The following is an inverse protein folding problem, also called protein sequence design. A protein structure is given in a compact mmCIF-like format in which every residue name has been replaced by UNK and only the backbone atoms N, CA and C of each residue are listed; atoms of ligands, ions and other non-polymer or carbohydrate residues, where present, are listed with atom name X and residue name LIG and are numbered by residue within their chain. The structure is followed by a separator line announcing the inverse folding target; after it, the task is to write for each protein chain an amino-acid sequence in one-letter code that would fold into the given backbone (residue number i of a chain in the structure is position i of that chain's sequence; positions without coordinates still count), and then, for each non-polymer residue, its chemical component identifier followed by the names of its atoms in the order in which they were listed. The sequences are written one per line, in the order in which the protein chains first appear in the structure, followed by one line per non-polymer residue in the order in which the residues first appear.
data_IF_376413415705
#
_entry.id   IF_376413415705
#
_cell.length_a   1.000
_cell.length_b   1.000
_cell.length_c   1.000
_cell.angle_alpha   90.00
_cell.angle_beta   90.00
_cell.angle_gamma   90.00
#
_symmetry.space_group_name_H-M   'P 1'
#
loop_
_entity.id
_entity.type
_entity.pdbx_description
1 polymer ?
2 non-polymer ?
3 non-polymer ?
4 water ?
#
# COMPACT_ATOMS: atom_id res chain seq x y z
N UNK A 1 -24.95 -5.10 13.90
CA UNK A 1 -24.35 -6.34 14.38
C UNK A 1 -25.06 -6.99 15.55
N UNK A 2 -24.79 -8.27 15.78
CA UNK A 2 -25.42 -9.02 16.86
C UNK A 2 -24.35 -9.62 17.76
N UNK A 3 -23.20 -9.92 17.16
CA UNK A 3 -22.07 -10.43 17.91
C UNK A 3 -21.37 -9.28 18.61
N UNK A 4 -20.98 -9.48 19.86
CA UNK A 4 -20.29 -8.46 20.61
C UNK A 4 -18.93 -8.20 19.98
N UNK A 5 -18.57 -6.94 19.91
CA UNK A 5 -17.31 -6.51 19.33
C UNK A 5 -17.29 -6.66 17.82
N UNK A 6 -18.41 -7.00 17.21
CA UNK A 6 -18.44 -7.00 15.73
C UNK A 6 -18.45 -5.58 15.21
N UNK A 7 -17.55 -5.28 14.28
CA UNK A 7 -17.42 -3.95 13.67
C UNK A 7 -17.05 -4.09 12.21
N UNK A 8 -17.19 -3.01 11.46
CA UNK A 8 -16.65 -3.02 10.11
C UNK A 8 -15.21 -2.54 10.20
N UNK A 9 -14.31 -3.24 9.53
CA UNK A 9 -12.90 -2.88 9.55
C UNK A 9 -12.69 -1.51 8.92
N UNK A 10 -11.84 -0.70 9.54
CA UNK A 10 -11.51 0.62 9.00
C UNK A 10 -10.00 0.66 8.77
N UNK A 11 -9.51 1.67 8.06
CA UNK A 11 -8.13 1.63 7.58
C UNK A 11 -7.38 2.93 7.81
N UNK A 12 -6.06 2.86 7.72
CA UNK A 12 -5.20 4.03 7.89
C UNK A 12 -4.33 4.18 6.64
N UNK A 13 -3.86 5.40 6.36
CA UNK A 13 -3.01 5.54 5.17
C UNK A 13 -1.78 4.64 5.30
N UNK A 14 -1.41 4.04 4.18
CA UNK A 14 -0.38 3.02 4.16
C UNK A 14 1.02 3.53 4.50
N UNK A 15 1.35 4.74 4.03
CA UNK A 15 2.70 5.27 4.18
C UNK A 15 2.64 6.76 4.45
N UNK A 16 3.74 7.31 4.94
CA UNK A 16 3.89 8.75 5.04
C UNK A 16 5.16 9.15 4.29
N UNK A 17 5.03 10.10 3.37
CA UNK A 17 6.19 10.50 2.59
C UNK A 17 7.22 11.23 3.45
N UNK A 18 8.49 10.96 3.20
CA UNK A 18 9.57 11.66 3.87
C UNK A 18 10.64 11.93 2.83
N UNK A 19 10.56 13.09 2.19
CA UNK A 19 11.47 13.44 1.11
C UNK A 19 12.65 14.25 1.63
N UNK A 20 13.86 13.70 1.46
CA UNK A 20 15.07 14.41 1.83
C UNK A 20 15.44 15.37 0.72
N UNK A 21 16.21 16.40 1.06
CA UNK A 21 16.63 17.39 0.07
C UNK A 21 17.35 16.70 -1.08
N UNK A 22 18.07 15.63 -0.77
CA UNK A 22 18.79 14.88 -1.81
C UNK A 22 17.86 14.36 -2.89
N UNK A 23 16.63 14.00 -2.52
CA UNK A 23 15.67 13.55 -3.51
C UNK A 23 15.39 14.65 -4.53
N UNK A 24 15.19 15.86 -4.04
CA UNK A 24 14.91 17.00 -4.90
C UNK A 24 16.13 17.44 -5.71
N UNK A 25 17.31 17.32 -5.10
CA UNK A 25 18.56 17.65 -5.80
C UNK A 25 18.74 16.72 -7.00
N UNK A 26 18.44 15.44 -6.80
CA UNK A 26 18.61 14.46 -7.87
C UNK A 26 17.53 14.66 -8.94
N UNK A 27 16.32 14.96 -8.50
CA UNK A 27 15.24 15.24 -9.44
C UNK A 27 15.64 16.42 -10.33
N UNK A 28 16.26 17.42 -9.74
CA UNK A 28 16.65 18.59 -10.52
C UNK A 28 17.74 18.26 -11.53
N UNK A 29 18.76 17.52 -11.10
CA UNK A 29 19.84 17.15 -12.00
C UNK A 29 19.30 16.36 -13.20
N UNK A 30 18.37 15.45 -12.94
CA UNK A 30 17.86 14.57 -13.99
C UNK A 30 16.88 15.29 -14.92
N UNK A 31 16.12 16.22 -14.37
CA UNK A 31 15.19 17.00 -15.17
C UNK A 31 15.94 17.77 -16.26
N UNK A 32 17.17 18.19 -15.95
CA UNK A 32 17.98 18.91 -16.93
C UNK A 32 18.21 18.12 -18.22
N UNK A 33 18.10 16.80 -18.12
CA UNK A 33 18.33 15.91 -19.25
C UNK A 33 17.07 15.68 -20.09
N UNK A 34 15.93 16.18 -19.64
CA UNK A 34 14.67 15.87 -20.32
C UNK A 34 13.79 17.11 -20.51
N UNK A 35 14.41 18.26 -20.73
CA UNK A 35 13.67 19.51 -20.87
C UNK A 35 12.80 19.53 -22.12
N UNK A 36 13.11 18.66 -23.09
CA UNK A 36 12.34 18.63 -24.34
C UNK A 36 11.07 17.78 -24.22
N UNK A 37 10.91 17.11 -23.08
CA UNK A 37 9.75 16.25 -22.88
C UNK A 37 8.67 16.95 -22.07
N UNK A 38 7.41 16.61 -22.33
CA UNK A 38 6.29 17.17 -21.57
C UNK A 38 6.22 16.53 -20.20
N UNK A 39 6.51 15.23 -20.15
CA UNK A 39 6.51 14.49 -18.89
C UNK A 39 7.30 13.18 -19.01
N UNK A 40 7.67 12.63 -17.87
CA UNK A 40 8.45 11.41 -17.83
C UNK A 40 8.01 10.59 -16.64
N UNK A 41 8.19 9.29 -16.70
CA UNK A 41 7.94 8.41 -15.59
C UNK A 41 9.20 7.61 -15.36
N UNK A 42 9.80 7.77 -14.19
CA UNK A 42 11.00 7.02 -13.83
C UNK A 42 10.77 6.10 -12.63
N UNK A 43 11.24 4.85 -12.72
CA UNK A 43 11.05 3.95 -11.57
C UNK A 43 11.80 4.43 -10.33
N UNK A 44 11.24 4.15 -9.16
CA UNK A 44 11.91 4.46 -7.89
C UNK A 44 11.91 3.24 -7.02
N UNK A 45 12.90 3.14 -6.13
CA UNK A 45 12.91 2.07 -5.14
C UNK A 45 13.12 2.66 -3.77
N UNK A 46 12.27 2.30 -2.82
CA UNK A 46 12.50 2.69 -1.43
C UNK A 46 12.62 1.43 -0.57
N UNK A 47 13.39 1.53 0.50
CA UNK A 47 13.51 0.43 1.46
C UNK A 47 12.72 0.71 2.73
N UNK A 48 11.75 -0.15 3.03
CA UNK A 48 10.92 0.03 4.22
C UNK A 48 11.57 -0.60 5.44
N UNK A 49 11.61 0.14 6.54
CA UNK A 49 12.09 -0.42 7.80
C UNK A 49 10.91 -0.58 8.74
N UNK A 50 10.31 -1.76 8.72
CA UNK A 50 9.09 -1.99 9.53
C UNK A 50 9.41 -2.35 10.98
N UNK A 51 10.69 -2.47 11.30
CA UNK A 51 11.13 -2.75 12.67
C UNK A 51 11.37 -1.49 13.48
N UNK A 52 11.62 -0.38 12.80
CA UNK A 52 12.03 0.85 13.48
C UNK A 52 11.15 2.04 13.13
N UNK A 53 9.83 1.82 13.15
CA UNK A 53 8.86 2.89 12.92
C UNK A 53 8.75 3.75 14.18
N UNK A 54 8.99 5.07 14.04
CA UNK A 54 8.95 5.98 15.19
C UNK A 54 7.60 5.90 15.90
N UNK A 55 7.61 5.95 17.22
CA UNK A 55 6.39 5.83 18.02
C UNK A 55 5.39 6.94 17.69
N UNK A 56 5.90 8.06 17.16
CA UNK A 56 5.07 9.20 16.83
C UNK A 56 4.33 9.02 15.50
N UNK A 57 4.67 7.97 14.76
CA UNK A 57 4.08 7.73 13.45
C UNK A 57 2.79 6.93 13.52
N UNK A 58 1.97 7.06 12.48
CA UNK A 58 0.77 6.24 12.33
C UNK A 58 1.01 5.14 11.31
N UNK A 59 2.08 5.28 10.53
CA UNK A 59 2.41 4.30 9.50
C UNK A 59 3.86 4.44 9.09
N UNK A 60 4.36 3.48 8.33
CA UNK A 60 5.78 3.48 8.01
C UNK A 60 6.13 4.64 7.10
N UNK A 61 7.29 5.27 7.36
CA UNK A 61 7.68 6.37 6.48
C UNK A 61 8.26 5.86 5.17
N UNK A 62 8.05 6.63 4.10
CA UNK A 62 8.58 6.31 2.80
C UNK A 62 9.73 7.29 2.58
N UNK A 63 10.95 6.84 2.84
CA UNK A 63 12.12 7.71 2.81
C UNK A 63 12.64 7.80 1.38
N UNK A 64 12.44 8.96 0.76
CA UNK A 64 12.91 9.20 -0.60
C UNK A 64 14.17 10.05 -0.57
N UNK A 65 15.20 9.61 -1.29
CA UNK A 65 16.47 10.33 -1.36
C UNK A 65 16.99 10.25 -2.79
N UNK A 66 18.19 10.80 -3.01
CA UNK A 66 18.84 10.68 -4.30
C UNK A 66 18.99 9.21 -4.68
N UNK A 67 19.19 8.36 -3.68
CA UNK A 67 19.44 6.94 -3.94
C UNK A 67 18.20 6.21 -4.46
N UNK A 68 17.04 6.79 -4.24
CA UNK A 68 15.78 6.17 -4.65
C UNK A 68 15.68 6.04 -6.16
N UNK A 69 16.47 6.85 -6.87
CA UNK A 69 16.48 6.83 -8.34
C UNK A 69 17.38 5.72 -8.88
N UNK A 70 18.20 5.15 -8.01
CA UNK A 70 19.21 4.18 -8.43
C UNK A 70 18.64 2.77 -8.44
N UNK A 71 19.29 1.89 -9.21
CA UNK A 71 18.97 0.47 -9.16
C UNK A 71 19.56 -0.12 -7.88
N UNK A 72 18.70 -0.65 -7.02
CA UNK A 72 19.17 -1.33 -5.81
C UNK A 72 19.37 -2.81 -6.12
N UNK A 73 20.55 -3.32 -5.80
CA UNK A 73 20.92 -4.69 -6.13
C UNK A 73 20.96 -5.61 -4.92
N UNK A 74 21.21 -5.04 -3.75
CA UNK A 74 21.29 -5.81 -2.51
C UNK A 74 20.49 -5.20 -1.37
N UNK A 76 19.33 -4.42 2.12
CA UNK A 76 19.82 -3.78 3.34
C UNK A 76 19.28 -4.49 4.58
N UNK A 77 20.09 -4.49 5.64
CA UNK A 77 19.77 -5.18 6.88
C UNK A 77 18.35 -4.92 7.36
N UNK A 78 17.54 -5.98 7.40
CA UNK A 78 16.14 -5.94 7.88
C UNK A 78 15.22 -4.92 7.18
N UNK A 79 14.93 -5.16 5.89
CA UNK A 79 14.15 -4.21 5.11
C UNK A 79 13.37 -4.80 3.92
N UNK A 80 12.27 -4.15 3.58
CA UNK A 80 11.41 -4.59 2.51
C UNK A 80 11.53 -3.58 1.37
N UNK A 81 12.01 -4.01 0.20
CA UNK A 81 12.08 -3.12 -0.97
C UNK A 81 10.70 -2.84 -1.50
N UNK A 82 10.41 -1.57 -1.80
CA UNK A 82 9.13 -1.22 -2.37
C UNK A 82 9.37 -0.45 -3.65
N UNK A 83 8.81 -0.95 -4.75
CA UNK A 83 8.95 -0.29 -6.05
C UNK A 83 7.83 0.72 -6.33
N UNK A 84 8.20 1.84 -6.92
CA UNK A 84 7.22 2.83 -7.32
C UNK A 84 7.77 3.61 -8.49
N UNK A 85 7.31 4.84 -8.65
CA UNK A 85 7.80 5.67 -9.75
C UNK A 85 7.51 7.13 -9.48
N UNK A 86 8.21 7.98 -10.21
CA UNK A 86 7.91 9.41 -10.20
C UNK A 86 7.53 9.85 -11.60
N UNK A 87 6.38 10.50 -11.69
CA UNK A 87 5.91 11.12 -12.92
C UNK A 87 6.20 12.59 -12.76
N UNK A 88 7.17 13.07 -13.53
CA UNK A 88 7.51 14.48 -13.50
C UNK A 88 6.90 15.20 -14.68
N UNK A 89 6.19 16.29 -14.39
CA UNK A 89 5.52 17.08 -15.41
C UNK A 89 6.28 18.37 -15.62
N UNK A 90 6.61 18.69 -16.87
CA UNK A 90 7.38 19.89 -17.14
C UNK A 90 6.53 21.12 -17.41
N UNK A 91 5.23 20.92 -17.42
CA UNK A 91 4.29 22.03 -17.57
C UNK A 91 3.40 22.06 -16.33
N UNK A 92 3.54 23.11 -15.53
CA UNK A 92 2.84 23.20 -14.27
C UNK A 92 1.32 23.07 -14.46
N UNK A 93 0.81 23.67 -15.53
CA UNK A 93 -0.63 23.63 -15.78
C UNK A 93 -1.14 22.21 -15.95
N UNK A 94 -0.33 21.37 -16.58
CA UNK A 94 -0.69 19.96 -16.73
C UNK A 94 -0.68 19.22 -15.39
N UNK A 95 0.34 19.49 -14.58
CA UNK A 95 0.41 18.92 -13.24
C UNK A 95 -0.86 19.26 -12.45
N UNK A 96 -1.28 20.52 -12.54
CA UNK A 96 -2.45 21.00 -11.81
C UNK A 96 -3.76 20.42 -12.35
N UNK A 97 -3.88 20.37 -13.67
CA UNK A 97 -5.13 19.99 -14.34
C UNK A 97 -5.34 18.50 -14.52
N UNK A 98 -4.28 17.71 -14.40
CA UNK A 98 -4.40 16.28 -14.51
C UNK A 98 -5.51 15.79 -13.59
N UNK A 99 -6.43 14.97 -14.10
CA UNK A 99 -7.47 14.40 -13.25
C UNK A 99 -6.83 13.35 -12.35
N UNK A 100 -6.73 13.68 -11.07
CA UNK A 100 -5.94 12.87 -10.13
C UNK A 100 -6.61 11.54 -9.80
N UNK A 101 -7.93 11.52 -9.80
CA UNK A 101 -8.64 10.26 -9.56
C UNK A 101 -8.48 9.32 -10.72
N UNK A 102 -8.61 9.82 -11.95
CA UNK A 102 -8.38 8.99 -13.13
C UNK A 102 -6.96 8.45 -13.13
N UNK A 103 -6.00 9.32 -12.84
CA UNK A 103 -4.60 8.90 -12.79
C UNK A 103 -4.35 7.80 -11.77
N UNK A 104 -4.84 7.99 -10.55
CA UNK A 104 -4.61 6.98 -9.52
C UNK A 104 -5.37 5.71 -9.89
N UNK A 105 -6.50 5.87 -10.56
CA UNK A 105 -7.26 4.70 -10.97
C UNK A 105 -6.47 3.87 -11.98
N UNK A 106 -5.82 4.54 -12.93
CA UNK A 106 -4.95 3.86 -13.89
C UNK A 106 -3.82 3.11 -13.17
N UNK A 107 -3.22 3.74 -12.17
CA UNK A 107 -2.16 3.09 -11.40
C UNK A 107 -2.73 1.87 -10.65
N UNK A 108 -3.92 2.03 -10.08
CA UNK A 108 -4.53 0.92 -9.34
C UNK A 108 -4.81 -0.26 -10.25
N UNK A 109 -5.20 0.03 -11.49
CA UNK A 109 -5.50 -1.04 -12.45
C UNK A 109 -4.27 -1.89 -12.73
N UNK A 110 -3.09 -1.26 -12.79
CA UNK A 110 -1.87 -2.03 -12.97
C UNK A 110 -1.59 -2.90 -11.75
N UNK A 111 -1.81 -2.34 -10.56
CA UNK A 111 -1.62 -3.11 -9.32
C UNK A 111 -2.60 -4.28 -9.27
N UNK A 112 -3.82 -4.05 -9.72
CA UNK A 112 -4.84 -5.09 -9.77
C UNK A 112 -4.44 -6.20 -10.72
N UNK A 113 -4.04 -5.83 -11.92
CA UNK A 113 -3.64 -6.81 -12.92
C UNK A 113 -2.46 -7.62 -12.41
N UNK A 114 -1.53 -6.97 -11.73
CA UNK A 114 -0.38 -7.67 -11.17
C UNK A 114 -0.82 -8.62 -10.05
N UNK A 115 -1.73 -8.14 -9.23
CA UNK A 115 -2.16 -8.87 -8.03
C UNK A 115 -2.95 -10.12 -8.32
N UNK A 116 -3.74 -10.10 -9.39
CA UNK A 116 -4.51 -11.30 -9.69
C UNK A 116 -3.64 -12.40 -10.30
N UNK A 117 -2.38 -12.07 -10.61
CA UNK A 117 -1.40 -13.10 -10.99
C UNK A 117 -0.55 -13.51 -9.78
N UNK A 118 -0.18 -12.52 -8.97
CA UNK A 118 0.62 -12.76 -7.76
C UNK A 118 0.22 -11.71 -6.73
N UNK A 119 -0.41 -12.15 -5.65
CA UNK A 119 -0.99 -11.23 -4.68
C UNK A 119 0.10 -10.36 -4.07
N UNK A 120 1.34 -10.84 -4.11
CA UNK A 120 2.43 -10.07 -3.50
C UNK A 120 2.90 -8.91 -4.37
N UNK A 121 2.30 -8.74 -5.53
CA UNK A 121 2.77 -7.71 -6.44
C UNK A 121 1.73 -6.62 -6.68
N UNK A 122 0.80 -6.47 -5.74
CA UNK A 122 -0.29 -5.49 -5.91
C UNK A 122 -0.07 -4.19 -5.12
N UNK A 123 1.15 -3.97 -4.66
CA UNK A 123 1.49 -2.80 -3.84
C UNK A 123 2.48 -1.90 -4.57
N UNK A 124 2.19 -0.61 -4.63
CA UNK A 124 3.12 0.32 -5.27
C UNK A 124 2.92 1.73 -4.73
N UNK A 125 3.72 2.67 -5.20
CA UNK A 125 3.49 4.07 -4.87
C UNK A 125 3.84 4.90 -6.08
N UNK A 126 3.29 6.09 -6.15
CA UNK A 126 3.61 7.00 -7.25
C UNK A 126 3.79 8.38 -6.69
N UNK A 127 4.78 9.09 -7.20
CA UNK A 127 4.94 10.51 -6.88
C UNK A 127 4.68 11.27 -8.17
N UNK A 128 3.81 12.28 -8.12
CA UNK A 128 3.74 13.20 -9.24
C UNK A 128 4.45 14.49 -8.81
N UNK A 129 5.13 15.14 -9.74
CA UNK A 129 5.88 16.33 -9.38
C UNK A 129 5.88 17.39 -10.46
N UNK A 130 6.07 18.63 -10.01
CA UNK A 130 6.51 19.71 -10.87
C UNK A 130 7.64 20.46 -10.14
N UNK A 131 8.75 20.65 -10.83
CA UNK A 131 9.93 21.27 -10.24
C UNK A 131 10.25 22.57 -10.93
N UNK A 132 10.14 23.68 -10.18
CA UNK A 132 10.52 24.98 -10.68
C UNK A 132 12.00 25.19 -10.40
N UNK A 133 12.85 24.90 -11.37
CA UNK A 133 14.29 24.95 -11.18
C UNK A 133 14.83 26.36 -11.00
N UNK A 134 14.09 27.36 -11.47
CA UNK A 134 14.50 28.75 -11.30
C UNK A 134 14.34 29.18 -9.83
N UNK A 135 13.18 28.88 -9.26
CA UNK A 135 12.88 29.23 -7.87
C UNK A 135 13.34 28.15 -6.90
N UNK A 136 13.76 27.01 -7.44
CA UNK A 136 14.03 25.83 -6.62
C UNK A 136 12.84 25.56 -5.68
N UNK A 137 11.65 25.54 -6.26
CA UNK A 137 10.43 25.20 -5.56
C UNK A 137 9.84 23.94 -6.19
N UNK A 138 9.49 22.97 -5.35
CA UNK A 138 9.07 21.66 -5.83
C UNK A 138 7.68 21.30 -5.34
N UNK A 139 6.77 21.05 -6.27
CA UNK A 139 5.44 20.57 -5.96
C UNK A 139 5.45 19.05 -6.08
N UNK A 140 4.93 18.34 -5.09
CA UNK A 140 4.84 16.89 -5.21
C UNK A 140 3.64 16.34 -4.49
N UNK A 141 3.25 15.15 -4.89
CA UNK A 141 2.09 14.48 -4.30
C UNK A 141 2.28 12.97 -4.39
N UNK A 142 2.31 12.33 -3.22
CA UNK A 142 2.40 10.88 -3.12
C UNK A 142 1.00 10.28 -3.23
N UNK A 143 0.87 9.28 -4.09
CA UNK A 143 -0.34 8.48 -4.14
C UNK A 143 0.03 7.03 -3.90
N UNK A 144 -0.80 6.34 -3.12
CA UNK A 144 -0.60 4.90 -2.93
C UNK A 144 -1.88 4.23 -3.41
N UNK A 145 -1.84 3.58 -4.57
CA UNK A 145 -3.09 3.06 -5.15
C UNK A 145 -3.69 1.97 -4.28
N UNK A 146 -4.84 2.28 -3.66
CA UNK A 146 -5.54 1.30 -2.84
C UNK A 146 -6.91 1.05 -3.46
N UNK A 147 -7.20 -0.21 -3.79
CA UNK A 147 -8.41 -0.49 -4.55
C UNK A 147 -9.33 -1.46 -3.81
N UNK A 148 -10.63 -1.18 -3.89
CA UNK A 148 -11.64 -1.97 -3.23
C UNK A 148 -12.57 -2.44 -4.35
N UNK A 149 -12.48 -3.73 -4.68
CA UNK A 149 -13.29 -4.31 -5.74
C UNK A 149 -13.83 -5.62 -5.24
N UNK A 150 -15.15 -5.76 -5.19
CA UNK A 150 -16.13 -4.74 -5.57
C UNK A 150 -16.14 -3.57 -4.59
N UNK A 151 -16.60 -2.41 -5.07
CA UNK A 151 -16.59 -1.22 -4.25
C UNK A 151 -17.51 -1.34 -3.05
N UNK A 152 -18.49 -2.24 -3.13
CA UNK A 152 -19.54 -2.28 -2.13
C UNK A 152 -19.38 -3.40 -1.10
N UNK A 153 -18.24 -4.08 -1.13
CA UNK A 153 -17.96 -5.10 -0.13
C UNK A 153 -17.35 -4.45 1.10
N UNK A 154 -17.83 -4.82 2.27
CA UNK A 154 -17.19 -4.39 3.50
C UNK A 154 -16.78 -5.62 4.28
N UNK A 155 -15.88 -5.42 5.23
CA UNK A 155 -15.42 -6.56 6.04
C UNK A 155 -15.89 -6.37 7.46
N UNK A 156 -16.73 -7.29 7.93
CA UNK A 156 -17.17 -7.28 9.32
C UNK A 156 -16.15 -8.13 10.07
N UNK A 157 -15.70 -7.64 11.22
CA UNK A 157 -14.70 -8.39 12.00
C UNK A 157 -14.96 -8.34 13.49
N UNK A 158 -14.41 -9.32 14.21
CA UNK A 158 -14.30 -9.23 15.65
C UNK A 158 -12.99 -9.90 16.04
N UNK A 159 -12.47 -9.60 17.24
CA UNK A 159 -11.18 -10.16 17.65
C UNK A 159 -11.18 -11.67 17.72
N UNK A 160 -10.05 -12.26 17.34
CA UNK A 160 -9.87 -13.71 17.48
C UNK A 160 -8.56 -13.99 18.21
N UNK A 161 -8.52 -13.70 19.52
CA UNK A 161 -7.27 -13.82 20.29
C UNK A 161 -6.72 -15.25 20.37
N UNK A 162 -7.53 -16.24 20.04
CA UNK A 162 -7.06 -17.63 20.08
C UNK A 162 -5.94 -17.88 19.07
N UNK A 163 -5.75 -16.93 18.16
CA UNK A 163 -4.77 -17.07 17.08
C UNK A 163 -3.50 -16.28 17.35
N UNK A 164 -3.46 -15.58 18.48
CA UNK A 164 -2.31 -14.75 18.85
C UNK A 164 -0.98 -15.51 18.85
N UNK A 165 -1.02 -16.81 19.14
CA UNK A 165 0.20 -17.60 19.18
C UNK A 165 0.97 -17.59 17.87
N UNK A 166 0.27 -17.31 16.76
CA UNK A 166 0.88 -17.37 15.43
C UNK A 166 1.67 -16.13 15.09
N UNK A 167 1.52 -15.07 15.90
CA UNK A 167 2.08 -13.78 15.53
C UNK A 167 3.59 -13.88 15.38
N UNK A 168 4.25 -14.48 16.37
CA UNK A 168 5.71 -14.58 16.37
C UNK A 168 6.22 -15.29 15.13
N UNK A 169 5.57 -16.41 14.75
CA UNK A 169 5.99 -17.16 13.58
C UNK A 169 5.78 -16.38 12.29
N UNK A 170 4.68 -15.63 12.22
CA UNK A 170 4.41 -14.80 11.04
C UNK A 170 5.43 -13.68 10.92
N UNK A 171 5.79 -13.07 12.06
CA UNK A 171 6.80 -12.02 12.05
C UNK A 171 8.10 -12.54 11.47
N UNK A 172 8.51 -13.73 11.91
CA UNK A 172 9.75 -14.31 11.44
C UNK A 172 9.68 -14.73 9.97
N UNK A 173 8.53 -15.26 9.55
CA UNK A 173 8.34 -15.65 8.16
C UNK A 173 8.45 -14.42 7.26
N UNK A 174 7.85 -13.31 7.69
CA UNK A 174 7.91 -12.08 6.91
C UNK A 174 9.34 -11.53 6.87
N UNK A 175 10.09 -11.68 7.95
CA UNK A 175 11.50 -11.27 7.97
C UNK A 175 12.31 -12.00 6.91
N UNK A 176 12.09 -13.30 6.82
CA UNK A 176 12.87 -14.13 5.91
C UNK A 176 12.43 -13.88 4.48
N UNK A 177 11.12 -13.83 4.28
CA UNK A 177 10.54 -13.66 2.95
C UNK A 177 10.21 -12.22 2.65
N UNK A 178 11.27 -11.42 2.47
CA UNK A 178 11.15 -9.98 2.43
C UNK A 178 10.47 -9.43 1.19
N UNK A 179 10.26 -10.28 0.20
CA UNK A 179 9.55 -9.86 -1.00
C UNK A 179 8.05 -10.13 -0.93
N UNK A 180 7.60 -10.70 0.19
CA UNK A 180 6.21 -11.12 0.31
C UNK A 180 5.39 -10.25 1.24
N UNK A 181 4.16 -9.94 0.81
CA UNK A 181 3.23 -9.17 1.63
C UNK A 181 2.21 -10.01 2.36
N UNK A 182 1.98 -11.23 1.89
CA UNK A 182 1.01 -12.07 2.56
C UNK A 182 1.53 -13.50 2.72
N UNK A 183 1.01 -14.19 3.73
CA UNK A 183 1.25 -15.63 3.88
C UNK A 183 -0.07 -16.24 4.35
N UNK A 184 -0.15 -17.56 4.31
CA UNK A 184 -1.35 -18.27 4.76
C UNK A 184 -0.94 -19.52 5.54
N UNK A 185 -1.91 -20.15 6.19
CA UNK A 185 -1.67 -21.46 6.78
C UNK A 185 -2.07 -22.53 5.78
N UNK A 186 -1.26 -23.57 5.67
CA UNK A 186 -1.69 -24.73 4.91
C UNK A 186 -2.58 -25.62 5.77
N UNK A 187 -2.98 -26.76 5.21
CA UNK A 187 -4.00 -27.59 5.86
C UNK A 187 -3.50 -28.14 7.17
N UNK A 188 -2.19 -28.10 7.37
CA UNK A 188 -1.58 -28.64 8.59
C UNK A 188 -1.02 -27.53 9.47
N UNK A 189 -1.51 -26.30 9.24
CA UNK A 189 -1.13 -25.11 10.01
C UNK A 189 0.34 -24.71 9.87
N UNK A 190 0.96 -25.11 8.76
CA UNK A 190 2.28 -24.59 8.42
C UNK A 190 2.11 -23.24 7.70
N UNK A 191 2.97 -22.28 8.00
CA UNK A 191 2.92 -20.99 7.30
C UNK A 191 3.62 -21.14 5.95
N UNK A 192 2.90 -20.80 4.89
CA UNK A 192 3.42 -20.97 3.54
C UNK A 192 3.01 -19.77 2.67
N UNK A 193 3.58 -19.68 1.48
CA UNK A 193 3.20 -18.59 0.59
C UNK A 193 1.73 -18.68 0.24
N UNK A 194 1.12 -17.53 -0.02
CA UNK A 194 -0.24 -17.51 -0.55
C UNK A 194 -0.38 -18.43 -1.77
N UNK A 195 -1.46 -19.21 -1.76
CA UNK A 195 -1.81 -20.10 -2.87
C UNK A 195 -3.32 -20.09 -2.88
N UNK A 196 -3.93 -19.67 -3.99
CA UNK A 196 -5.38 -19.45 -3.98
C UNK A 196 -6.19 -20.74 -3.82
N UNK A 197 -5.59 -21.87 -4.18
CA UNK A 197 -6.28 -23.15 -3.97
C UNK A 197 -6.20 -23.63 -2.52
N UNK A 198 -5.10 -23.34 -1.84
CA UNK A 198 -4.98 -23.71 -0.42
C UNK A 198 -5.86 -22.84 0.46
N UNK A 199 -5.79 -21.52 0.29
CA UNK A 199 -6.57 -20.61 1.13
C UNK A 199 -8.08 -20.87 1.03
N UNK A 200 -8.54 -21.30 -0.13
CA UNK A 200 -9.97 -21.59 -0.27
C UNK A 200 -10.39 -22.64 0.77
N UNK A 201 -9.46 -23.53 1.12
CA UNK A 201 -9.73 -24.56 2.12
C UNK A 201 -9.39 -24.13 3.56
N UNK A 202 -8.24 -23.49 3.72
CA UNK A 202 -7.74 -23.24 5.08
C UNK A 202 -8.28 -21.94 5.68
N UNK A 203 -8.54 -20.96 4.82
CA UNK A 203 -9.21 -19.72 5.23
C UNK A 203 -8.51 -18.94 6.34
N UNK A 204 -7.19 -18.99 6.37
CA UNK A 204 -6.41 -18.13 7.29
C UNK A 204 -5.36 -17.39 6.48
N UNK A 205 -5.42 -16.06 6.51
CA UNK A 205 -4.53 -15.20 5.74
C UNK A 205 -3.86 -14.19 6.66
N UNK A 206 -2.55 -14.01 6.52
CA UNK A 206 -1.82 -13.00 7.28
C UNK A 206 -1.18 -11.98 6.37
N UNK A 207 -1.23 -10.71 6.78
CA UNK A 207 -0.75 -9.62 5.95
C UNK A 207 0.34 -8.83 6.66
N UNK A 208 1.39 -8.49 5.95
CA UNK A 208 2.46 -7.65 6.47
C UNK A 208 1.93 -6.22 6.52
N UNK A 209 1.64 -5.71 7.72
CA UNK A 209 0.95 -4.42 7.86
C UNK A 209 1.89 -3.22 7.96
N UNK A 210 1.52 -2.12 7.32
CA UNK A 210 2.38 -0.93 7.33
C UNK A 210 1.85 0.16 8.27
N UNK A 211 0.72 -0.10 8.90
CA UNK A 211 0.13 0.84 9.87
C UNK A 211 0.59 0.55 11.29
N UNK A 212 0.63 1.57 12.16
CA UNK A 212 0.85 1.31 13.58
C UNK A 212 -0.34 1.76 14.42
N UNK A 213 -1.43 2.13 13.77
CA UNK A 213 -2.64 2.56 14.48
C UNK A 213 -3.32 1.37 15.13
N UNK A 214 -3.68 1.50 16.40
CA UNK A 214 -4.31 0.40 17.13
C UNK A 214 -5.55 -0.11 16.43
N UNK A 215 -5.54 -1.40 16.11
CA UNK A 215 -6.72 -2.08 15.56
C UNK A 215 -7.18 -1.58 14.20
N UNK A 216 -6.31 -0.83 13.52
CA UNK A 216 -6.63 -0.22 12.25
C UNK A 216 -5.50 -0.51 11.27
N UNK A 217 -5.73 -1.47 10.38
CA UNK A 217 -4.70 -1.89 9.41
C UNK A 217 -4.49 -0.87 8.29
N UNK A 218 -3.37 -1.02 7.58
CA UNK A 218 -3.07 -0.19 6.41
C UNK A 218 -4.16 -0.33 5.35
N UNK A 219 -4.41 0.75 4.62
CA UNK A 219 -5.34 0.70 3.50
C UNK A 219 -4.90 -0.29 2.42
N UNK A 220 -3.64 -0.72 2.44
CA UNK A 220 -3.18 -1.72 1.47
C UNK A 220 -3.98 -2.99 1.66
N UNK A 221 -4.55 -3.16 2.86
CA UNK A 221 -5.36 -4.35 3.14
C UNK A 221 -6.48 -4.50 2.12
N UNK A 222 -7.03 -3.35 1.69
CA UNK A 222 -8.05 -3.32 0.64
C UNK A 222 -7.58 -4.06 -0.61
N UNK A 223 -6.35 -3.79 -1.04
CA UNK A 223 -5.80 -4.45 -2.21
C UNK A 223 -5.79 -5.97 -2.07
N UNK A 224 -5.25 -6.43 -0.96
CA UNK A 224 -5.13 -7.87 -0.73
C UNK A 224 -6.51 -8.52 -0.64
N UNK A 225 -7.45 -7.88 0.03
CA UNK A 225 -8.80 -8.43 0.14
C UNK A 225 -9.57 -8.42 -1.18
N UNK A 226 -9.29 -7.45 -2.04
CA UNK A 226 -9.87 -7.42 -3.37
C UNK A 226 -9.35 -8.61 -4.18
N UNK A 227 -8.05 -8.89 -4.07
CA UNK A 227 -7.47 -10.00 -4.80
C UNK A 227 -8.05 -11.31 -4.27
N UNK A 228 -8.20 -11.38 -2.95
CA UNK A 228 -8.73 -12.59 -2.30
C UNK A 228 -10.15 -12.86 -2.80
N UNK A 229 -10.99 -11.84 -2.88
CA UNK A 229 -12.34 -12.06 -3.41
C UNK A 229 -12.37 -12.57 -4.85
N UNK A 230 -11.46 -12.06 -5.68
CA UNK A 230 -11.36 -12.50 -7.06
C UNK A 230 -10.92 -13.95 -7.11
N UNK A 231 -9.91 -14.27 -6.31
CA UNK A 231 -9.34 -15.62 -6.28
C UNK A 231 -10.29 -16.66 -5.71
N UNK A 232 -11.06 -16.28 -4.70
CA UNK A 232 -11.98 -17.22 -4.02
C UNK A 232 -13.36 -16.59 -3.84
N UNK A 233 -14.15 -16.53 -4.92
CA UNK A 233 -15.42 -15.80 -4.94
C UNK A 233 -16.42 -16.29 -3.88
N UNK A 234 -16.34 -17.56 -3.51
CA UNK A 234 -17.27 -18.14 -2.56
C UNK A 234 -16.86 -17.98 -1.09
N UNK A 235 -15.68 -17.41 -0.87
CA UNK A 235 -15.19 -17.21 0.48
C UNK A 235 -16.00 -16.09 1.15
N UNK A 236 -16.61 -16.39 2.28
CA UNK A 236 -17.33 -15.38 3.04
C UNK A 236 -16.69 -15.17 4.40
N UNK A 237 -16.48 -16.25 5.13
CA UNK A 237 -15.89 -16.20 6.46
C UNK A 237 -14.47 -16.75 6.49
N UNK A 238 -13.56 -15.99 7.09
CA UNK A 238 -12.17 -16.41 7.15
C UNK A 238 -11.50 -15.75 8.34
N UNK A 239 -10.24 -16.11 8.62
CA UNK A 239 -9.47 -15.47 9.67
C UNK A 239 -8.41 -14.60 9.03
N UNK A 240 -8.24 -13.40 9.56
CA UNK A 240 -7.28 -12.44 9.02
C UNK A 240 -6.33 -11.99 10.12
N UNK A 241 -5.03 -12.18 9.87
CA UNK A 241 -4.01 -11.73 10.83
C UNK A 241 -3.33 -10.50 10.27
N UNK A 242 -3.29 -9.45 11.07
CA UNK A 242 -2.61 -8.20 10.71
C UNK A 242 -1.28 -8.21 11.48
N UNK A 243 -0.18 -8.41 10.76
CA UNK A 243 1.10 -8.66 11.41
C UNK A 243 1.99 -7.44 11.39
N UNK A 244 2.50 -7.09 12.57
CA UNK A 244 3.38 -5.95 12.73
C UNK A 244 4.62 -6.39 13.48
N UNK A 245 5.72 -5.67 13.31
CA UNK A 245 6.96 -6.07 13.96
C UNK A 245 7.07 -5.50 15.38
N UNK A 246 6.16 -4.60 15.71
CA UNK A 246 6.02 -4.13 17.08
C UNK A 246 5.14 -5.12 17.87
N UNK A 247 4.51 -4.65 18.92
CA UNK A 247 3.65 -5.51 19.72
C UNK A 247 2.19 -5.41 19.30
N UNK A 248 1.95 -4.73 18.18
CA UNK A 248 0.59 -4.39 17.79
C UNK A 248 -0.13 -5.31 16.81
N UNK A 249 0.38 -6.52 16.60
CA UNK A 249 -0.33 -7.45 15.73
C UNK A 249 -1.69 -7.78 16.32
N UNK A 250 -2.67 -8.07 15.47
CA UNK A 250 -3.98 -8.51 15.93
C UNK A 250 -4.63 -9.49 14.94
N UNK A 251 -5.51 -10.34 15.45
CA UNK A 251 -6.16 -11.36 14.64
C UNK A 251 -7.67 -11.12 14.60
N UNK A 252 -8.29 -11.45 13.48
CA UNK A 252 -9.69 -11.11 13.28
C UNK A 252 -10.49 -12.28 12.74
N UNK A 253 -11.70 -12.44 13.26
CA UNK A 253 -12.67 -13.33 12.68
C UNK A 253 -13.48 -12.49 11.69
N UNK A 254 -13.25 -12.72 10.40
CA UNK A 254 -13.71 -11.81 9.33
C UNK A 254 -14.84 -12.36 8.46
N UNK A 255 -15.70 -11.46 7.98
CA UNK A 255 -16.85 -11.84 7.16
C UNK A 255 -17.06 -10.79 6.10
N UNK A 256 -16.98 -11.19 4.84
CA UNK A 256 -17.30 -10.29 3.73
C UNK A 256 -18.81 -10.08 3.67
N UNK A 257 -19.24 -8.84 3.45
CA UNK A 257 -20.64 -8.56 3.20
C UNK A 257 -20.77 -7.43 2.18
N UNK A 258 -21.87 -7.42 1.45
CA UNK A 258 -22.12 -6.33 0.50
C UNK A 258 -23.13 -5.33 1.07
N UNK A 259 -22.86 -4.05 0.86
CA UNK A 259 -23.82 -3.01 1.25
C UNK A 259 -24.71 -2.59 0.06
N UNK A 260 -24.56 -3.27 -1.07
CA UNK A 260 -25.37 -2.97 -2.25
C UNK A 260 -25.90 -4.26 -2.88
N UNK A 261 -27.17 -4.58 -2.60
CA UNK A 261 -27.82 -5.81 -3.07
C UNK A 261 -27.96 -5.87 -4.59
N UNK A 262 -27.90 -4.71 -5.26
CA UNK A 262 -28.05 -4.65 -6.70
C UNK A 262 -26.72 -4.39 -7.41
N UNK A 263 -25.63 -4.80 -6.78
CA UNK A 263 -24.29 -4.65 -7.35
C UNK A 263 -23.97 -5.80 -8.32
N UNK A 264 -23.18 -5.50 -9.34
CA UNK A 264 -22.85 -6.46 -10.38
C UNK A 264 -21.65 -7.36 -10.04
N UNK A 265 -21.54 -8.49 -10.75
CA UNK A 265 -20.44 -9.42 -10.57
C UNK A 265 -20.24 -10.29 -11.82
N UNK A 268 -18.29 -5.68 -11.39
CA UNK A 268 -18.30 -4.87 -10.15
C UNK A 268 -17.38 -3.66 -10.26
N UNK A 269 -17.79 -2.56 -9.63
CA UNK A 269 -17.02 -1.33 -9.66
C UNK A 269 -15.76 -1.50 -8.83
N UNK A 270 -14.73 -0.72 -9.16
CA UNK A 270 -13.54 -0.62 -8.32
C UNK A 270 -13.44 0.79 -7.75
N UNK A 271 -13.47 0.88 -6.43
CA UNK A 271 -13.22 2.14 -5.76
C UNK A 271 -11.72 2.28 -5.59
N UNK A 272 -11.19 3.43 -5.97
CA UNK A 272 -9.75 3.65 -5.77
C UNK A 272 -9.54 4.88 -4.91
N UNK A 273 -8.56 4.78 -4.02
CA UNK A 273 -8.16 5.93 -3.22
C UNK A 273 -6.69 5.81 -2.85
N UNK A 274 -6.17 6.80 -2.15
CA UNK A 274 -4.80 6.73 -1.64
C UNK A 274 -3.91 7.94 -1.84
N UNK A 275 -4.46 9.08 -2.28
CA UNK A 275 -3.64 10.28 -2.33
C UNK A 275 -3.32 10.71 -0.90
N UNK A 276 -2.06 11.09 -0.67
CA UNK A 276 -1.62 11.55 0.63
C UNK A 276 -2.14 12.94 0.97
N UNK A 277 -2.65 13.11 2.19
CA UNK A 277 -3.02 14.45 2.64
C UNK A 277 -1.77 15.26 2.88
N UNK A 278 -1.88 16.57 2.66
CA UNK A 278 -0.75 17.44 2.93
C UNK A 278 -0.70 17.86 4.38
N UNK A 279 0.16 18.82 4.69
CA UNK A 279 0.40 19.18 6.07
C UNK A 279 -0.85 19.74 6.75
N UNK A 280 -1.68 20.44 5.98
CA UNK A 280 -2.91 21.02 6.49
C UNK A 280 -4.03 19.98 6.56
N UNK A 281 -3.77 18.78 6.04
CA UNK A 281 -4.75 17.71 6.05
C UNK A 281 -5.66 17.72 4.82
N UNK A 282 -5.30 18.52 3.83
CA UNK A 282 -6.10 18.61 2.60
C UNK A 282 -5.60 17.61 1.57
N UNK A 283 -6.48 17.17 0.68
CA UNK A 283 -6.06 16.35 -0.44
C UNK A 283 -5.54 17.26 -1.55
N UNK A 284 -4.25 17.56 -1.45
CA UNK A 284 -3.59 18.47 -2.38
C UNK A 284 -2.11 18.22 -2.31
N UNK A 285 -1.37 18.71 -3.31
CA UNK A 285 0.08 18.51 -3.31
C UNK A 285 0.76 19.23 -2.16
N UNK A 286 1.96 18.75 -1.86
CA UNK A 286 2.84 19.44 -0.95
C UNK A 286 3.75 20.31 -1.78
N UNK A 287 4.26 21.38 -1.18
CA UNK A 287 5.21 22.24 -1.88
C UNK A 287 6.40 22.49 -0.98
N UNK A 288 7.59 22.42 -1.56
CA UNK A 288 8.83 22.58 -0.82
C UNK A 288 9.73 23.65 -1.44
N UNK A 289 10.09 24.66 -0.64
CA UNK A 289 11.04 25.69 -1.07
C UNK A 289 12.45 25.34 -0.60
N UNK A 290 13.33 25.04 -1.54
CA UNK A 290 14.67 24.58 -1.23
C UNK A 290 15.74 25.59 -1.59
N UNK A 291 15.31 26.79 -1.99
CA UNK A 291 16.25 27.84 -2.34
C UNK A 291 17.30 28.02 -1.23
X LIG B 1 -22.04 -11.61 10.13
X LIG B 1 -22.29 -12.02 8.98
X LIG B 1 -21.80 -12.44 11.08
X LIG B 1 -22.03 -10.14 10.41
X LIG B 1 -23.31 -9.59 10.96
X LIG B 1 -24.34 -9.78 10.04
X LIG B 1 -23.63 -10.27 12.24
X LIG B 1 -22.62 -10.25 13.34
X LIG B 1 -21.64 -11.04 13.31
X LIG B 1 -22.76 -9.45 14.30
X LIG B 1 -23.08 -8.14 11.20
X LIG B 1 -22.03 -7.80 11.82
X LIG B 1 -23.90 -7.27 10.80
X LIG C 1 -8.42 8.88 -5.93
X LIG C 1 -8.86 9.58 -4.70
X LIG C 1 -10.28 9.31 -4.36
X LIG C 1 -7.98 9.48 -3.61
X LIG D 1 -14.07 -20.78 13.80
X LIG D 1 -15.22 -21.04 14.69
X LIG D 1 -16.30 -21.86 14.05
X LIG D 1 -14.85 -21.52 15.94
X LIG E 1 13.85 14.29 -26.72
X LIG E 1 14.68 13.90 -25.55
X LIG E 1 15.36 12.58 -25.70
X LIG E 1 15.50 14.91 -25.09
X LIG F 1 2.73 22.52 1.42
X LIG F 1 2.93 21.18 2.05
X LIG F 1 4.23 21.04 2.79
X LIG F 1 1.83 20.70 2.72
X LIG G 1 -16.56 4.03 -6.23
X LIG G 1 -17.16 2.85 -6.89
X LIG G 1 -18.63 2.66 -6.68
X LIG G 1 -16.75 2.68 -8.21
X LIG H 1 5.29 9.93 -19.16
X LIG H 1 3.85 10.33 -19.13
X LIG H 1 2.66 11.14 -18.73
X LIG H 1 4.01 10.19 -20.49
#
# INVERSE_FOLDING_TARGET
GSMSSERVLSYAPAFASALATSFFQELSRLKLDVLKLDSTCQPLTVNLDLHNIPKSADQVPLFLTNRSFEKHNNKRTNEVPLQGSIFNFNVLDEFKNLDKQLFLHQRALECWEDGIKDINKCVSFVIISFADLKKYRFYYWLGVPCFQRPSSTVLHVRPEPSLKGLFSKCQKWFDVNYSKWVCILDADDEIVNYDKCIIRKTKVLAIRDTSTMENVPSALTKNFLSVLQYDVPDLIDFKLLIIRQNEGSFALNATFASIDPQSSSSNPDMKVSGWERNVQGKLAPRVVDLS
CIT C1 O1 O2 C2 C3 O7 C4 C5 O3 O4 C6 O5 O6
IPA C1 C2 C3 O2
IPA C1 C2 C3 O2
IPA C1 C2 C3 O2
IPA C1 C2 C3 O2
IPA C1 C2 C3 O2
IPA C1 C2 C3 O2
#
